data_IF_966192077402
#
_entry.id   IF_966192077402
#
_cell.length_a   1.000
_cell.length_b   1.000
_cell.length_c   1.000
_cell.angle_alpha   90.00
_cell.angle_beta   90.00
_cell.angle_gamma   90.00
#
_symmetry.space_group_name_H-M   'P 1'
#
loop_
_entity.id
_entity.type
_entity.pdbx_description
1 polymer ?
#
# COMPACT_ATOMS: atom_id res chain seq x y z
N UNK A 1 19.56 -4.78 -0.06
CA UNK A 1 19.71 -4.17 1.49
C UNK A 1 19.37 -3.30 2.04
N UNK A 2 20.05 -1.83 1.07
CA UNK A 2 19.72 -0.55 1.82
C UNK A 2 18.57 0.72 0.93
N UNK A 3 17.52 -0.25 0.53
CA UNK A 3 16.39 0.57 -0.19
C UNK A 3 16.57 1.19 -1.53
N UNK A 4 17.42 1.23 -1.76
CA UNK A 4 17.26 2.11 -2.75
C UNK A 4 17.20 1.50 -4.90
N UNK A 5 17.31 2.37 -5.84
CA UNK A 5 17.12 2.17 -6.74
C UNK A 5 18.52 0.98 -7.19
N UNK A 6 18.52 -0.20 -7.95
CA UNK A 6 19.57 -1.14 -8.47
C UNK A 6 20.23 -0.46 -9.88
N UNK A 7 19.09 0.04 -10.33
CA UNK A 7 19.45 0.46 -11.76
C UNK A 7 20.24 2.35 -11.28
N UNK A 8 21.01 2.36 -12.56
CA UNK A 8 21.96 3.65 -12.54
C UNK A 8 23.13 3.76 -10.89
N UNK A 9 22.39 2.29 -10.22
CA UNK A 9 23.82 2.48 -8.91
C UNK A 9 25.09 2.20 -9.90
N UNK A 10 26.01 3.27 -9.07
CA UNK A 10 27.53 3.32 -9.52
C UNK A 10 28.49 3.07 -8.26
N UNK A 11 29.68 2.25 -8.25
CA UNK A 11 30.52 1.82 -8.09
C UNK A 11 31.79 3.25 -8.01
N UNK A 12 32.50 3.24 -6.98
CA UNK A 12 33.64 3.68 -6.83
C UNK A 12 34.77 3.08 -6.06
N UNK A 13 35.96 3.22 -6.66
CA UNK A 13 37.38 2.70 -5.99
C UNK A 13 38.39 3.35 -5.76
N UNK A 14 39.44 2.88 -4.72
CA UNK A 14 40.52 3.92 -4.40
C UNK A 14 40.26 5.22 -3.51
N UNK A 15 39.21 4.86 -2.78
CA UNK A 15 38.69 5.57 -1.40
C UNK A 15 38.10 6.86 -1.79
N UNK A 16 37.63 6.69 -3.22
CA UNK A 16 36.91 8.58 -3.81
C UNK A 16 36.28 8.84 -2.45
N UNK A 17 35.55 8.45 -2.04
CA UNK A 17 34.32 8.74 -0.72
C UNK A 17 35.38 9.35 0.77
N UNK A 18 36.99 9.15 0.87
CA UNK A 18 37.90 9.55 1.75
C UNK A 18 38.08 8.17 2.36
N UNK A 19 39.05 8.22 3.13
CA UNK A 19 39.56 6.96 3.68
C UNK A 19 38.98 6.66 4.87
N UNK A 20 38.49 5.34 5.33
CA UNK A 20 38.08 4.85 6.22
C UNK A 20 39.33 4.84 7.11
N UNK A 21 38.51 4.62 8.40
CA UNK A 21 40.04 4.24 9.54
C UNK A 21 39.68 2.59 10.70
N UNK A 22 40.25 2.00 11.20
CA UNK A 22 40.01 1.20 11.61
C UNK A 22 40.50 -0.22 10.83
N UNK A 23 39.70 -0.91 10.70
CA UNK A 23 39.52 -2.93 10.38
C UNK A 23 39.01 -2.36 9.42
N UNK A 24 39.49 -3.06 8.17
CA UNK A 24 38.84 -3.76 6.91
C UNK A 24 38.19 -4.86 6.91
N UNK A 25 37.00 -5.05 6.65
CA UNK A 25 36.44 -6.53 7.13
C UNK A 25 36.16 -7.23 6.14
N UNK A 26 35.77 -6.99 4.91
CA UNK A 26 35.80 -7.69 3.94
C UNK A 26 36.16 -7.11 1.91
N UNK A 27 36.73 -8.13 1.79
CA UNK A 27 37.52 -7.92 0.50
C UNK A 27 37.65 -8.86 -0.73
N UNK A 28 37.41 -9.03 -2.20
CA UNK A 28 37.72 -9.68 -2.95
C UNK A 28 35.37 -9.79 -3.10
N UNK A 29 35.29 -8.70 -2.93
CA UNK A 29 33.49 -9.14 -2.80
C UNK A 29 32.95 -9.15 -4.30
N UNK A 30 32.20 -10.60 -4.70
CA UNK A 30 31.79 -10.98 -5.87
C UNK A 30 30.24 -11.45 -5.80
N UNK A 31 29.65 -10.53 -6.26
CA UNK A 31 28.33 -10.64 -6.39
C UNK A 31 28.03 -11.37 -7.16
N UNK A 32 26.74 -11.97 -7.19
CA UNK A 32 25.80 -12.21 -8.64
C UNK A 32 24.53 -11.56 -8.83
N UNK A 33 24.29 -10.71 -8.38
CA UNK A 33 23.54 -9.52 -7.59
C UNK A 33 21.71 -10.06 -7.39
N UNK A 34 22.10 -11.31 -7.00
CA UNK A 34 20.90 -11.96 -6.67
C UNK A 34 20.82 -12.18 -4.59
N UNK A 35 21.36 -11.68 -4.65
CA UNK A 35 21.64 -11.39 -2.69
C UNK A 35 21.11 -10.56 -2.29
N UNK A 36 20.78 -10.62 -1.14
CA UNK A 36 19.81 -9.78 -0.27
C UNK A 36 20.77 -8.82 0.71
N UNK A 37 22.01 -9.46 0.88
CA UNK A 37 22.64 -8.76 1.85
C UNK A 37 24.13 -8.73 1.32
N UNK A 38 25.36 -8.20 0.98
CA UNK A 38 26.80 -7.85 0.77
C UNK A 38 27.42 -9.33 1.77
N UNK A 39 26.54 -9.86 2.74
CA UNK A 39 27.52 -10.47 3.43
C UNK A 39 27.10 -12.15 2.82
N UNK A 40 26.20 -12.36 2.07
CA UNK A 40 25.83 -13.43 0.95
C UNK A 40 26.77 -13.56 -0.50
N UNK A 41 27.13 -12.76 -0.81
CA UNK A 41 28.16 -12.61 -1.95
C UNK A 41 29.71 -13.53 -1.35
N UNK A 42 30.12 -14.15 -2.60
CA UNK A 42 31.09 -14.24 -2.21
C UNK A 42 32.48 -13.49 -2.07
N UNK A 43 33.27 -13.66 -1.25
CA UNK A 43 34.36 -13.04 -0.60
C UNK A 43 35.71 -13.93 0.51
N UNK A 44 36.65 -13.31 -0.30
CA UNK A 44 37.84 -13.92 0.94
C UNK A 44 37.76 -14.28 2.39
N UNK A 45 36.27 -14.40 2.69
CA UNK A 45 36.12 -14.38 4.33
C UNK A 45 36.39 -13.25 5.36
N UNK A 46 35.87 -12.71 6.56
CA UNK A 46 36.31 -11.64 6.88
C UNK A 46 37.36 -11.53 7.50
N UNK A 47 37.68 -10.18 7.79
CA UNK A 47 39.11 -9.13 8.01
C UNK A 47 40.57 -10.37 7.08
N UNK A 48 40.24 -10.95 6.29
CA UNK A 48 41.24 -11.67 5.56
C UNK A 48 41.51 -10.92 4.41
N UNK A 49 42.52 -9.94 4.53
CA UNK A 49 43.02 -9.25 3.22
C UNK A 49 44.68 -8.71 3.43
N UNK A 50 45.13 -8.14 2.86
CA UNK A 50 46.46 -6.97 2.61
C UNK A 50 46.17 -6.12 2.48
N UNK A 51 44.80 -5.15 2.18
CA UNK A 51 44.75 -4.39 1.95
C UNK A 51 45.07 -2.99 2.61
N UNK A 52 45.10 -1.92 2.17
CA UNK A 52 45.01 -0.54 3.03
C UNK A 52 43.72 0.31 2.83
N UNK A 53 43.57 1.50 3.23
CA UNK A 53 42.61 2.24 3.40
C UNK A 53 42.63 3.21 2.19
N UNK A 54 43.79 2.94 1.11
CA UNK A 54 43.84 3.27 0.05
C UNK A 54 42.73 3.02 -1.07
N UNK A 55 42.39 2.03 -0.94
CA UNK A 55 41.18 1.17 -1.64
C UNK A 55 40.28 0.90 -1.14
N UNK A 56 39.84 1.83 -0.47
CA UNK A 56 38.25 1.51 0.19
C UNK A 56 36.90 1.70 -0.85
N UNK A 57 35.98 1.16 -1.27
CA UNK A 57 35.37 1.19 -2.13
C UNK A 57 33.94 1.97 -1.37
N UNK A 58 33.09 2.45 -3.11
CA UNK A 58 32.41 3.50 -2.62
C UNK A 58 31.25 3.09 -3.51
N UNK A 59 29.92 3.60 -3.00
CA UNK A 59 28.57 3.16 -3.89
C UNK A 59 27.79 4.81 -4.26
N UNK A 60 27.56 5.03 -5.34
CA UNK A 60 26.52 6.33 -4.90
C UNK A 60 25.46 5.42 -5.79
N UNK A 61 24.20 5.17 -4.76
CA UNK A 61 23.03 4.91 -4.92
C UNK A 61 22.08 5.80 -5.49
N UNK A 62 21.27 5.17 -6.57
CA UNK A 62 20.08 6.41 -6.56
C UNK A 62 18.74 6.21 -6.17
N UNK A 63 18.40 7.35 -5.41
CA UNK A 63 17.22 7.52 -4.33
C UNK A 63 15.59 6.44 -5.27
N UNK A 64 15.34 5.47 -4.75
CA UNK A 64 13.83 4.83 -5.09
C UNK A 64 13.15 5.96 -5.38
N UNK A 65 12.97 6.64 -6.57
CA UNK A 65 12.02 7.24 -6.62
C UNK A 65 10.46 6.97 -6.35
N UNK A 66 9.56 8.25 -6.15
CA UNK A 66 8.35 8.40 -5.39
C UNK A 66 7.70 6.69 -6.37
N UNK A 67 7.01 6.26 -5.37
CA UNK A 67 6.73 4.83 -6.07
C UNK A 67 5.10 5.89 -6.90
N UNK A 68 4.10 4.68 -8.13
CA UNK A 68 3.04 5.78 -8.19
C UNK A 68 2.14 4.52 -8.09
N UNK A 69 0.95 5.35 -8.04
CA UNK A 69 -0.30 4.30 -7.49
C UNK A 69 -1.30 4.24 -8.88
N UNK A 70 -2.12 3.29 -8.97
CA UNK A 70 -3.45 3.32 -10.04
C UNK A 70 -4.58 2.50 -9.07
N UNK A 71 -5.52 2.57 -9.68
CA UNK A 71 -7.00 1.68 -9.55
C UNK A 71 -7.19 0.99 -10.30
N UNK A 72 -7.53 -0.58 -10.45
CA UNK A 72 -7.93 -0.79 -11.53
C UNK A 72 -9.00 -1.69 -10.93
N UNK A 73 -10.20 -2.09 -12.23
CA UNK A 73 -11.22 -3.14 -12.13
C UNK A 73 -12.58 -2.29 -11.06
N UNK A 74 -12.31 -1.31 -11.08
CA UNK A 74 -13.32 -0.43 -10.30
C UNK A 74 -14.48 0.11 -11.54
N UNK A 75 -15.77 0.23 -11.22
CA UNK A 75 -16.67 0.60 -12.11
C UNK A 75 -17.20 1.96 -12.28
N UNK A 76 -16.44 3.25 -11.22
CA UNK A 76 -16.47 4.31 -11.36
C UNK A 76 -15.02 4.91 -11.15
N UNK A 77 -14.93 6.48 -11.22
CA UNK A 77 -13.30 7.04 -11.26
C UNK A 77 -12.91 6.94 -9.89
N UNK A 78 -12.19 6.97 -9.35
CA UNK A 78 -11.75 7.13 -8.11
C UNK A 78 -11.81 5.61 -6.84
N UNK A 79 -12.24 4.38 -8.03
CA UNK A 79 -12.18 3.13 -7.05
C UNK A 79 -11.63 2.14 -7.97
N UNK A 80 -11.16 1.12 -6.80
CA UNK A 80 -10.68 -0.51 -8.29
C UNK A 80 -9.41 -0.73 -6.65
N UNK A 81 -8.96 -2.16 -7.07
CA UNK A 81 -7.79 -2.58 -6.75
C UNK A 81 -6.50 -1.90 -6.69
N UNK A 82 -5.90 -1.61 -5.59
CA UNK A 82 -4.73 -0.81 -5.41
C UNK A 82 -3.80 -1.21 -6.22
N UNK A 83 -2.74 -0.97 -6.79
CA UNK A 83 -1.79 -1.49 -7.80
C UNK A 83 -0.52 0.02 -7.63
N UNK A 84 0.49 -0.64 -7.21
CA UNK A 84 1.98 -0.01 -6.98
C UNK A 84 3.03 -0.19 -7.92
N UNK A 85 3.55 0.97 -8.01
CA UNK A 85 4.97 0.91 -9.13
C UNK A 85 5.92 0.84 -8.54
N UNK A 86 6.58 -0.36 -8.69
CA UNK A 86 8.04 -0.18 -7.52
C UNK A 86 8.81 -1.42 -8.59
N UNK A 87 9.80 -0.42 -8.54
CA UNK A 87 11.08 -0.73 -9.40
C UNK A 87 10.87 -0.95 -10.79
N UNK A 88 10.01 -0.57 -11.78
CA UNK A 88 9.81 -0.91 -13.33
C UNK A 88 8.44 -2.09 -13.33
N UNK A 89 7.97 -2.27 -12.12
CA UNK A 89 6.76 -3.00 -12.31
C UNK A 89 5.84 -2.98 -11.49
N UNK A 90 4.75 -3.20 -11.99
CA UNK A 90 3.50 -2.80 -10.95
C UNK A 90 3.23 -4.13 -10.41
N UNK A 91 2.36 -3.83 -9.03
CA UNK A 91 2.42 -5.25 -8.18
C UNK A 91 0.71 -5.06 -7.00
N UNK A 92 0.43 -5.42 -6.40
CA UNK A 92 -0.68 -5.21 -6.16
C UNK A 92 -0.41 -5.14 -4.81
N UNK A 93 -1.63 -4.86 -3.25
CA UNK A 93 -1.24 -4.26 -1.82
C UNK A 93 -2.15 -5.18 -1.76
N UNK A 94 -1.45 -6.32 -0.05
CA UNK A 94 -2.84 -7.55 0.57
C UNK A 94 -3.31 -6.50 1.44
N UNK A 95 -4.37 -7.26 1.72
CA UNK A 95 -5.55 -6.69 2.96
C UNK A 95 -5.47 -6.78 4.15
N UNK A 96 -4.60 -7.82 4.56
CA UNK A 96 -4.06 -7.85 6.06
C UNK A 96 -3.44 -6.48 6.44
N UNK A 97 -4.14 -6.46 7.22
CA UNK A 97 -4.06 -4.54 8.20
C UNK A 97 -4.84 -3.43 7.25
N UNK A 98 -5.05 -3.73 6.31
CA UNK A 98 -5.62 -2.95 5.67
C UNK A 98 -6.70 -2.30 5.94
N UNK A 99 -6.79 -0.55 5.80
CA UNK A 99 -7.62 0.25 6.56
C UNK A 99 -8.03 1.68 5.67
N UNK A 100 -9.22 2.30 6.39
CA UNK A 100 -9.11 3.51 5.77
C UNK A 100 -8.23 4.42 6.00
N UNK A 101 -7.81 4.42 6.84
CA UNK A 101 -6.28 4.87 7.21
C UNK A 101 -5.33 5.31 6.22
N UNK A 102 -5.18 3.62 5.42
CA UNK A 102 -4.18 3.37 4.16
C UNK A 102 -4.79 4.03 3.04
N UNK A 103 -6.22 3.64 2.79
CA UNK A 103 -6.91 4.14 1.77
C UNK A 103 -6.77 5.76 1.38
N UNK A 104 -6.97 6.41 2.45
CA UNK A 104 -6.75 7.79 2.82
C UNK A 104 -5.65 8.37 2.17
N UNK A 105 -4.16 7.70 2.16
CA UNK A 105 -2.65 8.03 1.57
C UNK A 105 -3.04 7.56 0.03
N UNK A 106 -3.54 6.40 -0.14
CA UNK A 106 -3.55 6.22 -1.41
C UNK A 106 -4.55 6.96 -2.56
N UNK A 107 -5.77 7.39 -1.94
CA UNK A 107 -6.59 8.52 -2.30
C UNK A 107 -5.83 9.45 -2.75
N UNK A 108 -4.93 10.40 -1.21
CA UNK A 108 -4.18 11.33 -1.45
C UNK A 108 -3.43 11.27 -2.64
N UNK A 109 -2.50 10.50 -2.98
CA UNK A 109 -1.42 10.66 -4.16
C UNK A 109 -2.39 10.42 -5.41
N UNK A 110 -3.65 9.71 -5.45
CA UNK A 110 -4.16 10.08 -6.99
C UNK A 110 -5.08 11.33 -6.77
N UNK A 111 -5.20 12.07 -6.12
CA UNK A 111 -4.83 13.41 -6.00
C UNK A 111 -6.62 13.75 -6.02
N UNK A 112 -7.11 12.49 -5.21
CA UNK A 112 -8.81 12.60 -4.43
C UNK A 112 -8.51 13.57 -2.89
N UNK A 113 -9.76 13.93 -2.55
CA UNK A 113 -9.95 14.46 -1.29
C UNK A 113 -10.11 13.22 -0.08
N UNK A 114 -9.19 12.87 0.75
CA UNK A 114 -8.75 11.61 1.38
C UNK A 114 -9.90 11.42 2.46
N UNK A 115 -11.01 12.80 3.12
CA UNK A 115 -12.11 12.50 4.04
C UNK A 115 -13.06 11.29 3.83
N UNK A 116 -13.27 10.72 2.55
CA UNK A 116 -14.19 9.66 2.24
C UNK A 116 -13.23 8.39 2.02
N UNK A 117 -12.03 8.16 2.31
CA UNK A 117 -11.34 7.18 1.67
C UNK A 117 -11.97 5.97 2.43
N UNK A 118 -12.62 4.80 1.57
CA UNK A 118 -12.80 3.71 1.95
C UNK A 118 -11.83 2.29 1.62
N UNK A 119 -11.79 1.79 2.47
CA UNK A 119 -11.15 0.40 1.96
C UNK A 119 -11.75 -0.61 1.74
N UNK A 120 -11.30 -1.61 1.29
CA UNK A 120 -12.15 -2.74 0.43
C UNK A 120 -10.86 -4.52 0.86
N UNK A 121 -11.44 -5.18 1.18
CA UNK A 121 -10.72 -6.57 1.13
C UNK A 121 -10.87 -7.87 0.18
N UNK A 122 -10.38 -8.48 0.52
CA UNK A 122 -11.64 -10.28 -0.29
C UNK A 122 -11.16 -10.28 -1.96
N UNK A 123 -10.17 -8.92 -2.55
CA UNK A 123 -10.10 -8.81 -3.85
C UNK A 123 -11.55 -8.29 -4.60
N UNK A 124 -12.16 -7.47 -3.73
CA UNK A 124 -13.16 -7.00 -4.11
C UNK A 124 -13.93 -6.37 -5.80
N UNK A 125 -12.12 -5.74 -5.84
CA UNK A 125 -12.53 -5.28 -7.41
C UNK A 125 -11.51 -6.21 -8.32
N UNK A 126 -12.01 -7.04 -8.05
CA UNK A 126 -11.38 -8.39 -8.78
C UNK A 126 -9.78 -8.66 -8.25
N UNK A 127 -9.52 -10.14 -8.59
CA UNK A 127 -7.97 -9.98 -8.68
C UNK A 127 -7.02 -9.50 -9.82
N UNK A 128 -5.82 -9.50 -8.78
CA UNK A 128 -4.54 -8.57 -9.64
C UNK A 128 -4.02 -9.74 -10.28
N UNK A 129 -2.85 -9.74 -10.53
CA UNK A 129 -1.95 -10.48 -11.32
C UNK A 129 -0.17 -10.52 -11.24
N UNK A 130 0.70 -11.03 -11.29
CA UNK A 130 1.95 -10.88 -10.98
C UNK A 130 2.18 -10.91 -9.69
N UNK A 131 2.84 -9.95 -9.00
CA UNK A 131 3.86 -9.68 -7.39
C UNK A 131 2.93 -8.86 -6.43
N UNK A 132 2.65 -9.35 -5.47
CA UNK A 132 2.35 -8.96 -4.77
C UNK A 132 3.63 -8.07 -3.67
N UNK A 133 3.42 -6.91 -3.52
CA UNK A 133 4.16 -5.84 -3.42
C UNK A 133 4.49 -5.10 -1.96
N UNK A 134 3.17 -5.59 -1.25
CA UNK A 134 2.79 -4.34 0.16
C UNK A 134 2.45 -5.56 0.75
N UNK A 135 2.61 -5.55 2.16
CA UNK A 135 1.55 -6.06 3.16
C UNK A 135 1.75 -5.50 4.77
N UNK A 136 0.55 -5.86 5.11
CA UNK A 136 0.24 -5.54 6.81
C UNK A 136 1.00 -3.74 6.42
N UNK A 137 0.23 -3.18 5.65
CA UNK A 137 0.49 -1.55 5.51
C UNK A 137 -0.25 -1.37 6.69
N UNK A 138 -0.12 -0.23 7.38
CA UNK A 138 -0.37 0.74 8.64
C UNK A 138 0.06 1.97 8.35
N UNK A 139 -0.29 2.64 7.85
CA UNK A 139 -0.48 4.33 7.70
C UNK A 139 -0.93 4.96 9.15
N UNK A 140 -0.29 5.92 8.95
CA UNK A 140 -0.67 6.87 10.18
C UNK A 140 -1.83 7.84 9.82
N UNK A 141 -1.70 8.00 8.29
CA UNK A 141 -2.76 9.00 7.44
C UNK A 141 -2.31 9.97 6.95
N UNK A 142 -1.09 10.59 7.26
CA UNK A 142 -0.78 11.96 6.82
C UNK A 142 0.33 11.58 6.01
N UNK A 143 0.76 10.31 5.69
CA UNK A 143 1.47 10.23 4.54
C UNK A 143 1.65 10.52 3.37
N UNK A 144 2.77 11.19 2.51
CA UNK A 144 2.42 11.55 1.05
C UNK A 144 2.26 10.83 -0.19
N UNK A 145 3.16 9.39 0.61
CA UNK A 145 2.72 8.04 -0.18
C UNK A 145 2.87 7.32 0.89
N UNK A 146 2.27 5.75 0.01
CA UNK A 146 1.96 4.92 1.16
C UNK A 146 3.44 3.66 0.82
N UNK A 147 4.55 3.95 0.11
CA UNK A 147 5.91 3.52 0.56
C UNK A 147 6.40 4.18 2.18
N UNK A 148 5.99 5.57 2.38
CA UNK A 148 6.24 5.80 3.71
C UNK A 148 5.31 5.83 5.04
N UNK A 149 4.62 4.19 4.63
CA UNK A 149 4.02 3.68 5.66
C UNK A 149 4.44 2.62 6.18
N UNK A 150 4.08 2.20 7.45
CA UNK A 150 4.32 1.11 7.71
C UNK A 150 4.30 -0.13 7.15
N UNK A 151 4.95 -1.21 7.13
CA UNK A 151 4.66 -2.18 6.06
C UNK A 151 5.81 -3.42 5.96
N UNK A 152 5.48 -4.94 5.67
CA UNK A 152 6.44 -5.78 6.07
C UNK A 152 8.05 -6.11 5.18
N UNK A 153 7.99 -4.86 4.64
CA UNK A 153 9.23 -4.61 3.15
C UNK A 153 8.57 -4.82 2.07
N UNK A 154 8.87 -4.45 0.97
CA UNK A 154 9.13 -5.32 -0.15
C UNK A 154 9.10 -6.30 -1.12
N UNK A 155 7.52 -6.85 -1.35
CA UNK A 155 7.33 -8.16 -1.73
C UNK A 155 7.67 -9.11 -0.84
N UNK A 156 7.61 -8.71 0.39
CA UNK A 156 7.85 -9.23 1.83
C UNK A 156 6.35 -10.03 2.16
N UNK A 157 5.70 -11.05 2.09
CA UNK A 157 4.29 -11.37 2.40
C UNK A 157 4.03 -12.70 2.55
N UNK A 158 2.55 -13.25 2.88
CA UNK A 158 2.46 -14.26 2.73
C UNK A 158 0.92 -14.53 2.65
N UNK A 159 0.50 -13.46 1.99
CA UNK A 159 -0.82 -13.51 1.01
C UNK A 159 -0.82 -14.28 -0.61
N UNK A 160 -2.16 -13.83 -0.88
CA UNK A 160 -2.29 -14.68 -2.44
C UNK A 160 -3.17 -13.47 -2.79
N UNK A 161 -3.75 -13.71 -4.18
CA UNK A 161 -4.21 -12.97 -4.95
C UNK A 161 -5.66 -12.70 -4.48
N UNK A 162 -6.19 -13.43 -3.53
CA UNK A 162 -7.59 -13.16 -3.15
C UNK A 162 -7.68 -12.28 -1.38
N UNK A 163 -7.01 -11.73 -1.77
CA UNK A 163 -6.59 -10.92 -0.90
C UNK A 163 -5.98 -9.47 -1.23
N UNK A 164 -6.13 -9.20 -1.99
CA UNK A 164 -5.51 -7.72 -2.88
C UNK A 164 -6.56 -6.88 -2.38
N UNK A 165 -6.03 -6.04 -1.88
CA UNK A 165 -7.02 -4.44 -1.28
C UNK A 165 -7.23 -3.59 -2.36
N UNK A 166 -8.58 -3.09 -1.86
CA UNK A 166 -8.93 -1.80 -3.04
C UNK A 166 -9.15 -0.60 -2.00
N UNK A 167 -9.41 0.40 -2.84
CA UNK A 167 -10.12 1.87 -2.30
C UNK A 167 -11.17 1.93 -2.96
N UNK A 168 -11.90 2.90 -2.65
CA UNK A 168 -12.92 4.39 -3.38
C UNK A 168 -12.25 5.54 -2.64
N UNK A 169 -12.08 6.28 -2.67
CA UNK A 169 -11.80 8.06 -2.82
C UNK A 169 -12.91 9.33 -3.02
N UNK A 170 -13.50 8.41 -4.19
CA UNK A 170 -14.95 9.25 -3.89
C UNK A 170 -15.97 9.25 -2.80
N UNK A 171 -15.95 10.11 -2.31
CA UNK A 171 -17.16 9.73 -1.43
C UNK A 171 -18.57 9.16 -2.35
N UNK A 172 -19.21 7.63 -1.21
CA UNK A 172 -20.64 7.86 -1.76
C UNK A 172 -21.49 8.84 -2.14
N UNK A 173 -22.00 9.24 -2.80
CA UNK A 173 -23.37 10.09 -2.67
C UNK A 173 -24.20 10.12 -1.09
N UNK A 174 -24.73 11.37 -0.77
CA UNK A 174 -25.29 11.77 0.24
C UNK A 174 -26.18 9.67 0.77
N UNK A 175 -25.69 9.16 1.64
CA UNK A 175 -26.64 8.13 1.88
C UNK A 175 -28.40 8.18 2.11
N UNK A 176 -28.44 7.51 0.87
CA UNK A 176 -29.74 6.82 0.59
C UNK A 176 -30.76 6.23 1.71
N UNK A 177 -32.18 6.74 1.81
CA UNK A 177 -32.93 5.55 2.78
C UNK A 177 -34.00 5.52 1.90
N UNK A 178 -34.94 4.42 1.57
CA UNK A 178 -35.98 4.21 1.01
C UNK A 178 -36.98 2.63 1.63
N UNK A 179 -38.33 3.07 1.97
CA UNK A 179 -39.14 1.73 2.56
C UNK A 179 -39.31 1.04 1.35
N UNK A 180 -39.28 0.16 1.30
CA UNK A 180 -39.84 -1.01 0.17
C UNK A 180 -41.16 -1.79 0.75
N UNK A 181 -42.14 -2.51 0.20
CA UNK A 181 -42.98 -3.39 0.46
C UNK A 181 -44.33 -2.97 1.46
N UNK A 182 -44.34 -1.57 1.74
CA UNK A 182 -45.39 -1.24 2.56
C UNK A 182 -46.51 -1.06 2.14
N UNK A 183 -47.86 -0.61 2.25
CA UNK A 183 -49.31 -0.14 1.66
C UNK A 183 -49.27 0.74 1.51
N UNK A 184 -48.45 1.44 2.14
CA UNK A 184 -48.74 2.89 2.25
C UNK A 184 -47.57 3.76 2.00
N UNK A 185 -46.84 5.03 1.43
CA UNK A 185 -46.27 5.92 0.80
C UNK A 185 -44.76 6.02 1.70
N UNK A 186 -45.75 5.83 3.51
CA UNK A 186 -44.55 5.67 4.51
C UNK A 186 -44.21 4.94 5.94
N UNK A 187 -44.70 3.44 4.78
CA UNK A 187 -44.38 2.06 5.30
C UNK A 187 -43.50 1.10 4.94
N UNK A 188 -43.02 0.31 5.30
CA UNK A 188 -42.06 -0.44 4.74
C UNK A 188 -40.49 -1.12 5.48
N UNK A 189 -39.80 -1.79 4.60
CA UNK A 189 -38.55 -2.25 5.15
C UNK A 189 -37.36 -1.41 5.07
N UNK A 190 -37.34 -0.43 6.22
CA UNK A 190 -35.92 0.10 5.93
C UNK A 190 -34.83 -0.57 5.09
N UNK A 191 -34.51 0.63 3.66
CA UNK A 191 -33.61 -0.09 2.74
C UNK A 191 -32.39 1.56 2.88
N UNK A 192 -31.03 1.06 2.99
CA UNK A 192 -30.16 2.04 3.27
C UNK A 192 -28.93 1.74 1.81
N UNK A 193 -28.92 3.01 1.02
CA UNK A 193 -27.87 3.12 -0.20
C UNK A 193 -26.98 3.16 0.44
N UNK A 194 -25.80 2.60 0.96
CA UNK A 194 -24.20 2.85 1.37
C UNK A 194 -23.64 2.08 0.25
N UNK A 195 -22.19 2.86 -0.28
CA UNK A 195 -20.88 2.20 -1.24
C UNK A 195 -22.17 1.74 -2.36
N UNK A 196 -22.95 1.95 -3.24
CA UNK A 196 -23.18 1.66 -4.58
C UNK A 196 -24.38 0.39 -4.26
N UNK A 197 -24.25 -0.05 -3.29
CA UNK A 197 -25.41 -1.43 -3.06
C UNK A 197 -26.41 -0.99 -1.93
N UNK A 198 -28.01 -1.49 -2.26
CA UNK A 198 -28.68 -1.25 -1.14
C UNK A 198 -28.82 -2.61 -0.52
N UNK A 199 -28.66 -2.08 1.11
CA UNK A 199 -29.01 -3.14 1.99
C UNK A 199 -29.91 -2.99 3.08
N UNK A 200 -30.62 -3.31 4.30
CA UNK A 200 -31.38 -3.86 5.08
C UNK A 200 -30.99 -3.29 6.32
N UNK A 201 -31.75 -2.51 6.97
CA UNK A 201 -31.27 -2.33 8.58
C UNK A 201 -31.78 -3.97 9.51
N UNK A 202 -30.87 -4.08 10.50
CA UNK A 202 -31.34 -5.27 11.32
C UNK A 202 -31.83 -4.27 12.31
N UNK A 203 -32.88 -4.89 12.90
CA UNK A 203 -33.88 -4.64 14.04
C UNK A 203 -33.08 -4.80 15.32
N UNK A 204 -31.84 -5.16 15.38
CA UNK A 204 -31.27 -5.70 16.97
C UNK A 204 -31.39 -4.18 17.92
N UNK A 205 -31.96 -3.73 19.08
CA UNK A 205 -32.02 -2.46 19.49
C UNK A 205 -32.72 -1.10 18.47
N UNK A 206 -32.73 -1.63 17.19
CA UNK A 206 -34.24 -0.80 16.84
C UNK A 206 -35.22 0.06 18.09
N UNK A 207 -35.25 1.28 17.62
CA UNK A 207 -36.43 1.40 18.81
C UNK A 207 -37.46 2.74 18.15
N UNK A 208 -38.00 3.55 19.02
CA UNK A 208 -38.73 4.67 18.53
C UNK A 208 -38.07 5.99 17.64
N UNK A 209 -36.60 6.06 18.30
CA UNK A 209 -35.86 7.19 18.00
C UNK A 209 -35.33 6.89 16.76
N UNK A 210 -34.79 5.85 16.66
CA UNK A 210 -34.14 5.25 14.98
C UNK A 210 -35.38 5.43 14.01
N UNK A 211 -36.81 5.19 14.45
CA UNK A 211 -37.83 5.12 13.41
C UNK A 211 -37.77 6.54 12.71
N UNK A 212 -38.15 7.73 14.37
CA UNK A 212 -38.20 9.17 14.11
C UNK A 212 -37.52 9.82 13.47
N UNK A 213 -35.49 8.88 13.48
CA UNK A 213 -34.81 9.57 12.55
C UNK A 213 -35.13 9.63 10.93
N UNK A 214 -35.53 7.94 10.49
CA UNK A 214 -35.79 7.55 9.39
C UNK A 214 -37.17 8.31 8.85
N UNK A 215 -38.03 8.53 9.46
CA UNK A 215 -39.46 9.53 9.22
C UNK A 215 -39.38 10.69 9.02
N UNK A 216 -38.11 11.76 9.43
CA UNK A 216 -37.45 13.04 9.65
C UNK A 216 -37.69 13.58 8.33
N UNK A 217 -38.69 14.23 7.91
CA UNK A 217 -38.26 15.48 6.79
C UNK A 217 -37.15 16.18 6.80
N UNK A 218 -36.20 15.83 5.75
CA UNK A 218 -34.63 16.32 5.38
C UNK A 218 -34.96 17.96 5.69
N UNK A 219 -34.21 18.48 6.17
CA UNK A 219 -34.15 20.06 6.08
C UNK A 219 -33.86 20.90 5.12
#
# INVERSE_FOLDING_TARGET
MLGYKTTYSVFFSGSHFGRGTGSILINNVTCSGNESSIQDCGHNGWRSHDCDHTEDAGVRCVAAGPVEVRLVGGTRAGEGRVEVFHNGKWGTVCDDGWDDIDARVVCRMLDYKPTYSVSFSGSHFGRGTGSILMDNVACSGNESSIQDCGHNGWRSHDCDHFKDAGVRCVAAGPVEVRLVGGAHAGEGRVEVFYNGEWGTANDDGWDNNDARVVCKVPK
#
